data_IF_432234393955
#
_entry.id   IF_432234393955
#
_cell.length_a   1.000
_cell.length_b   1.000
_cell.length_c   1.000
_cell.angle_alpha   90.00
_cell.angle_beta   90.00
_cell.angle_gamma   90.00
#
_symmetry.space_group_name_H-M   'P 1'
#
loop_
_entity.id
_entity.type
_entity.pdbx_description
1 polymer ?
#
# COMPACT_ATOMS: atom_id res chain seq x y z
N UNK A 1 6.26 -43.36 40.35
CA UNK A 1 6.01 -42.03 40.64
C UNK A 1 7.13 -41.31 40.58
N UNK A 2 7.95 -40.79 39.63
CA UNK A 2 7.39 -39.59 39.15
C UNK A 2 8.23 -38.39 39.97
N UNK A 3 8.89 -38.00 39.20
CA UNK A 3 9.51 -37.27 37.71
C UNK A 3 10.48 -36.66 37.47
N UNK A 4 11.51 -37.40 36.60
CA UNK A 4 13.32 -36.56 36.66
C UNK A 4 13.12 -35.33 35.68
N UNK A 5 13.23 -34.69 36.25
CA UNK A 5 13.38 -33.18 35.89
C UNK A 5 14.16 -32.72 35.09
N UNK A 6 13.92 -33.19 33.24
CA UNK A 6 14.60 -33.31 32.26
C UNK A 6 14.66 -31.55 31.76
N UNK A 7 15.92 -30.84 32.10
CA UNK A 7 15.72 -29.25 31.55
C UNK A 7 16.16 -29.25 30.22
N UNK A 8 15.08 -29.24 29.58
CA UNK A 8 14.67 -29.07 27.89
C UNK A 8 16.17 -27.74 28.01
N UNK A 9 16.69 -27.96 26.91
CA UNK A 9 17.52 -26.79 26.48
C UNK A 9 16.65 -26.51 25.41
N UNK A 10 15.96 -25.26 25.41
CA UNK A 10 15.52 -24.30 24.37
C UNK A 10 17.06 -24.28 23.62
N UNK A 11 17.57 -25.03 22.66
CA UNK A 11 18.11 -24.39 21.45
C UNK A 11 17.05 -23.37 20.37
N UNK A 12 17.61 -21.96 20.80
CA UNK A 12 17.21 -21.40 19.69
C UNK A 12 17.69 -21.96 18.79
N UNK A 13 17.02 -21.91 17.47
CA UNK A 13 17.10 -22.22 15.96
C UNK A 13 17.93 -20.73 15.14
N UNK A 14 19.51 -20.19 16.14
CA UNK A 14 19.94 -19.19 15.30
C UNK A 14 19.88 -19.47 13.73
N UNK A 15 18.78 -19.23 13.14
CA UNK A 15 19.21 -18.43 11.58
C UNK A 15 20.39 -18.77 11.00
N UNK A 16 21.11 -19.58 10.73
CA UNK A 16 22.41 -19.19 9.77
C UNK A 16 22.61 -18.04 9.47
N UNK A 17 23.27 -17.02 9.90
CA UNK A 17 23.32 -15.66 9.71
C UNK A 17 23.94 -15.56 8.56
N UNK A 18 23.48 -15.15 7.17
CA UNK A 18 24.08 -15.57 5.92
C UNK A 18 24.77 -13.95 6.01
N UNK A 19 26.07 -14.25 6.55
CA UNK A 19 27.20 -13.26 6.82
C UNK A 19 28.06 -14.04 5.56
N UNK A 20 28.03 -13.49 4.47
CA UNK A 20 29.11 -14.35 3.69
C UNK A 20 30.00 -12.79 3.33
N UNK A 21 31.49 -12.82 3.81
CA UNK A 21 31.88 -11.77 3.69
C UNK A 21 32.30 -10.64 2.39
N UNK A 22 31.83 -11.15 1.71
CA UNK A 22 31.12 -10.43 -0.03
C UNK A 22 30.39 -10.03 0.21
N UNK A 23 28.72 -10.44 0.45
CA UNK A 23 27.81 -10.12 0.36
C UNK A 23 27.44 -8.59 0.82
N UNK A 24 27.79 -7.52 0.01
CA UNK A 24 27.44 -5.57 0.40
C UNK A 24 25.78 -5.93 -0.05
N UNK A 25 25.14 -5.07 0.90
CA UNK A 25 23.93 -4.38 0.90
C UNK A 25 23.86 -2.92 0.68
N UNK A 26 23.08 -2.66 -0.56
CA UNK A 26 22.99 -1.08 -0.86
C UNK A 26 21.82 -1.12 -0.39
N UNK A 27 21.16 -0.08 0.62
CA UNK A 27 19.80 0.44 0.80
C UNK A 27 20.05 1.55 -0.28
N UNK A 28 19.04 1.71 -1.40
CA UNK A 28 18.47 2.61 -2.06
C UNK A 28 17.32 3.26 -1.30
N UNK A 29 17.58 4.82 -1.58
CA UNK A 29 16.05 5.77 -1.26
C UNK A 29 15.88 6.42 -2.34
N UNK A 30 14.53 7.08 -2.63
CA UNK A 30 13.90 8.22 -3.56
C UNK A 30 13.48 9.28 -2.76
N UNK A 31 14.20 10.81 -3.60
CA UNK A 31 13.93 11.91 -3.24
C UNK A 31 12.37 12.25 -3.96
N UNK A 32 11.54 12.54 -2.87
CA UNK A 32 9.73 13.51 -3.37
C UNK A 32 10.12 13.63 -4.87
N UNK A 33 11.26 14.69 -5.49
CA UNK A 33 11.09 15.50 -6.81
C UNK A 33 11.34 14.48 -7.51
N UNK A 34 11.60 13.05 -7.47
CA UNK A 34 12.11 12.61 -8.43
C UNK A 34 10.80 11.49 -8.54
N UNK A 35 9.93 11.30 -7.49
CA UNK A 35 9.31 10.47 -7.40
C UNK A 35 8.15 11.17 -8.02
N UNK A 36 8.09 12.11 -7.39
CA UNK A 36 6.74 12.91 -8.85
C UNK A 36 7.57 13.08 -10.29
N UNK A 37 8.02 13.36 -10.67
CA UNK A 37 8.83 14.06 -11.71
C UNK A 37 8.20 12.01 -13.07
N UNK A 38 8.75 11.26 -12.03
CA UNK A 38 8.51 9.37 -12.95
C UNK A 38 7.16 9.26 -12.52
N UNK A 39 6.70 9.71 -11.79
CA UNK A 39 5.08 9.38 -11.72
C UNK A 39 4.32 10.24 -12.47
N UNK A 40 4.64 10.95 -12.92
CA UNK A 40 4.09 11.80 -14.29
C UNK A 40 4.39 11.45 -15.65
N UNK A 41 5.36 11.07 -15.89
CA UNK A 41 6.37 10.71 -16.95
C UNK A 41 5.32 8.24 -16.99
N UNK A 42 5.13 8.15 -15.81
CA UNK A 42 4.27 6.87 -16.18
C UNK A 42 3.01 6.80 -15.84
N UNK A 43 2.38 7.97 -15.71
CA UNK A 43 0.91 8.72 -15.49
C UNK A 43 0.58 7.34 -14.53
N UNK A 44 0.99 7.58 -13.08
CA UNK A 44 0.08 7.14 -12.37
C UNK A 44 -1.04 7.58 -11.63
N UNK A 45 -2.18 6.99 -11.57
CA UNK A 45 -3.14 7.19 -10.78
C UNK A 45 -3.63 7.49 -9.53
N UNK A 46 -3.65 8.75 -8.67
CA UNK A 46 -3.49 8.91 -7.40
C UNK A 46 -4.86 9.64 -6.79
N UNK A 47 -4.75 9.14 -5.69
CA UNK A 47 -6.33 9.93 -4.72
C UNK A 47 -5.93 11.75 -4.98
N UNK A 48 -7.53 12.14 -5.58
CA UNK A 48 -7.60 13.69 -5.56
C UNK A 48 -8.39 14.03 -4.07
N UNK A 49 -9.36 13.96 -4.07
CA UNK A 49 -10.50 13.76 -2.71
C UNK A 49 -11.36 12.89 -2.49
N UNK A 50 -11.46 12.87 -1.28
CA UNK A 50 -12.49 11.59 -0.59
C UNK A 50 -13.73 11.66 -1.33
N UNK A 51 -14.10 10.64 -1.49
CA UNK A 51 -15.35 10.37 -2.20
C UNK A 51 -16.68 10.37 -1.21
N UNK A 52 -17.46 11.75 -1.49
CA UNK A 52 -18.64 11.60 -1.24
C UNK A 52 -19.89 11.38 -1.53
N UNK A 53 -19.69 10.75 -2.86
CA UNK A 53 -20.60 10.27 -3.65
C UNK A 53 -22.28 8.84 -3.03
N UNK A 54 -21.31 8.81 -1.98
CA UNK A 54 -21.57 7.64 -1.52
C UNK A 54 -22.89 7.84 -0.62
N UNK A 55 -23.22 9.38 -0.57
CA UNK A 55 -24.45 10.01 0.21
C UNK A 55 -25.97 9.86 -0.70
N UNK A 56 -25.42 9.66 -2.24
CA UNK A 56 -26.33 9.89 -3.14
C UNK A 56 -26.90 9.04 -3.71
N UNK A 57 -26.96 7.10 -2.90
CA UNK A 57 -27.50 6.28 -3.80
C UNK A 57 -28.77 5.94 -3.15
N UNK A 58 -29.64 6.83 -3.73
CA UNK A 58 -31.02 7.26 -4.01
C UNK A 58 -31.74 6.83 -5.85
N UNK A 59 -30.70 6.36 -6.84
CA UNK A 59 -31.69 6.21 -7.99
C UNK A 59 -31.48 4.78 -8.36
N UNK A 60 -30.24 3.77 -7.85
CA UNK A 60 -30.42 2.39 -8.63
C UNK A 60 -30.73 2.04 -7.52
N UNK A 61 -31.47 1.79 -6.25
CA UNK A 61 -32.31 0.91 -5.47
C UNK A 61 -32.75 0.02 -6.44
N UNK A 62 -33.32 -0.29 -7.45
CA UNK A 62 -34.32 -1.02 -8.43
C UNK A 62 -33.41 -2.33 -8.94
N UNK A 63 -31.78 -2.47 -8.79
CA UNK A 63 -31.18 -3.32 -9.08
C UNK A 63 -30.62 -4.15 -8.07
N UNK A 64 -30.63 -3.93 -7.16
CA UNK A 64 -30.08 -4.14 -5.24
C UNK A 64 -30.35 -5.59 -5.40
N UNK A 65 -31.41 -5.94 -5.42
CA UNK A 65 -31.81 -7.48 -5.19
C UNK A 65 -30.73 -8.44 -5.53
N UNK A 66 -30.40 -8.44 -6.95
CA UNK A 66 -28.84 -9.53 -7.82
C UNK A 66 -27.31 -9.39 -6.70
N UNK A 67 -27.52 -7.32 -6.46
CA UNK A 67 -25.90 -7.97 -5.72
C UNK A 67 -26.09 -7.65 -4.25
N UNK A 68 -27.03 -7.92 -3.52
CA UNK A 68 -26.98 -7.82 -2.39
C UNK A 68 -26.43 -9.57 -1.97
N UNK A 69 -26.42 -10.35 -2.80
CA UNK A 69 -25.67 -11.67 -2.73
C UNK A 69 -24.52 -11.56 -2.38
N UNK A 70 -24.13 -10.28 -3.23
CA UNK A 70 -22.41 -10.35 -3.18
C UNK A 70 -22.08 -9.19 -2.14
N UNK A 71 -23.02 -8.66 -1.35
CA UNK A 71 -22.80 -7.39 -0.37
C UNK A 71 -22.31 -8.18 0.95
N UNK A 72 -21.05 -7.85 0.64
CA UNK A 72 -20.09 -8.02 2.54
C UNK A 72 -20.99 -7.55 3.33
N UNK A 73 -21.09 -8.44 4.77
CA UNK A 73 -21.52 -8.15 5.84
C UNK A 73 -20.60 -7.06 6.40
N UNK A 74 -21.02 -5.57 6.47
CA UNK A 74 -20.18 -4.77 6.89
C UNK A 74 -19.66 -4.52 8.68
N UNK A 75 -20.18 -5.32 9.02
CA UNK A 75 -20.05 -5.84 10.49
C UNK A 75 -19.16 -6.66 10.33
N UNK A 76 -18.37 -7.19 9.39
CA UNK A 76 -17.25 -8.36 9.59
C UNK A 76 -16.31 -6.91 8.37
N UNK A 77 -16.26 -6.26 8.04
CA UNK A 77 -15.39 -5.77 6.89
C UNK A 77 -15.86 -4.18 6.93
N UNK A 78 -14.91 -3.12 7.48
CA UNK A 78 -15.29 -1.97 7.43
C UNK A 78 -14.97 -1.36 5.91
N UNK A 79 -16.28 -0.42 5.51
CA UNK A 79 -16.46 0.00 4.30
C UNK A 79 -14.97 0.53 4.25
N UNK A 80 -13.98 0.62 2.60
CA UNK A 80 -13.20 1.09 2.46
C UNK A 80 -13.32 2.45 1.88
N UNK A 81 -12.78 3.35 2.41
CA UNK A 81 -12.77 5.28 1.84
C UNK A 81 -12.63 5.03 0.15
N UNK A 82 -13.44 5.32 -0.50
CA UNK A 82 -13.25 5.70 -1.93
C UNK A 82 -12.48 7.17 -2.05
N UNK A 83 -11.50 7.22 -2.93
CA UNK A 83 -11.45 7.98 -3.34
C UNK A 83 -11.68 8.73 -4.53
N UNK A 84 -11.81 9.76 -5.40
CA UNK A 84 -12.19 10.31 -6.68
C UNK A 84 -10.19 10.30 -7.25
N UNK A 85 -9.58 9.77 -8.14
CA UNK A 85 -8.28 8.99 -8.74
C UNK A 85 -8.37 10.20 -10.17
N UNK A 86 -7.06 10.73 -10.03
CA UNK A 86 -6.50 10.99 -11.08
C UNK A 86 -5.34 11.17 -11.64
N UNK A 87 -4.78 11.65 -12.64
CA UNK A 87 -3.64 10.96 -13.56
C UNK A 87 -2.47 12.07 -13.16
N UNK A 88 -1.10 11.88 -12.31
CA UNK A 88 -0.85 12.30 -11.50
C UNK A 88 -0.57 13.31 -12.70
N UNK A 89 0.40 14.70 -12.06
CA UNK A 89 0.62 16.01 -12.93
C UNK A 89 1.63 16.97 -11.54
N UNK A 90 2.59 17.13 -11.81
CA UNK A 90 3.88 17.36 -11.10
C UNK A 90 3.25 18.95 -10.43
N UNK A 91 2.61 19.77 -12.15
CA UNK A 91 2.31 21.29 -11.36
C UNK A 91 0.95 21.17 -10.40
N UNK A 92 0.23 20.12 -10.55
CA UNK A 92 -1.13 20.46 -10.00
C UNK A 92 -1.16 19.56 -8.49
N UNK A 93 0.41 19.24 -7.83
CA UNK A 93 0.88 18.37 -6.91
C UNK A 93 0.09 19.02 -5.45
N UNK A 94 -0.20 20.34 -5.72
CA UNK A 94 -0.90 20.49 -3.84
C UNK A 94 -2.45 20.34 -4.27
N UNK A 95 -2.98 19.87 -5.54
CA UNK A 95 -4.25 19.36 -5.45
C UNK A 95 -4.92 18.65 -5.14
N UNK A 96 -3.50 17.50 -4.90
CA UNK A 96 -4.01 15.99 -4.59
C UNK A 96 -3.75 16.01 -3.14
N UNK A 97 -4.65 14.71 -2.41
CA UNK A 97 -4.71 14.41 -1.86
C UNK A 97 -3.71 13.77 -0.96
N UNK A 98 -3.07 14.77 0.17
CA UNK A 98 -1.79 14.51 0.25
C UNK A 98 -1.44 14.77 1.47
N UNK A 99 -1.71 13.70 2.95
CA UNK A 99 -1.84 13.93 4.74
C UNK A 99 -0.50 14.06 4.65
N UNK A 100 0.66 13.28 4.30
CA UNK A 100 1.81 12.72 4.33
C UNK A 100 2.92 12.45 3.03
N UNK A 101 3.80 13.08 2.79
CA UNK A 101 4.81 13.08 1.75
C UNK A 101 4.83 11.81 1.21
N UNK A 102 5.43 11.22 2.66
CA UNK A 102 6.55 9.62 3.27
C UNK A 102 5.61 8.71 3.15
N UNK A 103 4.16 9.20 2.89
CA UNK A 103 3.27 7.39 2.91
C UNK A 103 2.11 7.87 1.54
N UNK A 104 2.32 9.15 0.88
CA UNK A 104 1.51 9.45 -0.11
C UNK A 104 1.50 8.06 -1.40
N UNK A 105 2.88 8.26 -2.10
CA UNK A 105 3.28 6.95 -2.76
C UNK A 105 3.24 5.63 -1.83
N UNK A 106 2.21 4.63 -2.25
CA UNK A 106 2.84 3.52 -1.28
C UNK A 106 4.22 2.93 -2.36
N UNK A 107 5.28 2.14 -0.97
CA UNK A 107 5.99 1.68 -1.22
C UNK A 107 5.97 0.50 -2.55
N UNK A 108 4.88 -0.09 -2.68
CA UNK A 108 4.92 -0.70 -4.00
C UNK A 108 5.24 0.21 -5.31
N UNK A 109 4.41 1.46 -5.87
CA UNK A 109 4.87 2.17 -6.64
C UNK A 109 5.92 2.54 -6.21
N UNK A 110 6.74 3.62 -5.26
CA UNK A 110 8.06 3.78 -5.37
C UNK A 110 9.15 2.84 -5.34
N UNK A 111 8.93 1.45 -5.31
CA UNK A 111 9.76 0.44 -5.61
C UNK A 111 9.45 0.29 -7.42
N UNK A 112 8.65 0.61 -8.21
CA UNK A 112 8.04 0.13 -9.22
C UNK A 112 8.36 1.62 -10.34
N UNK A 113 8.45 3.06 -9.67
CA UNK A 113 9.40 3.79 -10.31
C UNK A 113 10.77 3.88 -10.27
N UNK A 114 11.12 3.02 -9.25
CA UNK A 114 12.79 2.86 -9.16
C UNK A 114 13.19 1.81 -10.00
N UNK A 115 12.41 0.90 -10.29
CA UNK A 115 13.09 -0.52 -10.72
C UNK A 115 12.88 -0.20 -12.11
N UNK A 116 12.17 0.90 -12.83
CA UNK A 116 11.83 1.43 -14.59
C UNK A 116 13.20 2.19 -14.91
N UNK A 117 13.54 3.10 -14.17
CA UNK A 117 14.90 4.03 -14.24
C UNK A 117 15.97 3.18 -14.24
N UNK A 118 16.09 1.84 -14.29
CA UNK A 118 17.16 1.10 -14.36
C UNK A 118 17.72 0.51 -16.00
N UNK A 119 17.89 2.00 -16.74
CA UNK A 119 18.57 1.85 -17.98
C UNK A 119 19.96 0.63 -17.84
#
# INVERSE_FOLDING_TARGET
>A
MGSSSKRRQETALRSPQILDDKLVFAKVHTLWEVLCTYAEILHIKLPLKPNDLKTRSSAFDNFSCFLKVLQVDESIIKPEQEFFIALFEKSCVNDFYIQDRDTFFNPATRSHIVSLNRV
#
